data_IF_300700245936
#
_entry.id   IF_300700245936
#
_cell.length_a   1.000
_cell.length_b   1.000
_cell.length_c   1.000
_cell.angle_alpha   90.00
_cell.angle_beta   90.00
_cell.angle_gamma   90.00
#
_symmetry.space_group_name_H-M   'P 1'
#
loop_
_entity.id
_entity.type
_entity.pdbx_description
1 polymer ?
#
# COMPACT_ATOMS: atom_id res chain seq x y z
N UNK A 1 -3.24 40.06 -10.33
CA UNK A 1 -3.91 39.23 -9.16
C UNK A 1 -2.77 38.63 -8.58
N UNK A 2 -1.85 39.50 -7.53
CA UNK A 2 -0.66 39.06 -7.33
C UNK A 2 -0.59 37.97 -6.62
N UNK A 3 -0.48 36.79 -6.76
CA UNK A 3 -0.37 35.78 -5.67
C UNK A 3 0.29 36.54 -4.79
N UNK A 4 -0.12 36.17 -3.15
CA UNK A 4 0.89 36.14 -1.92
C UNK A 4 2.03 35.47 -1.68
N UNK A 5 3.25 35.85 -1.70
CA UNK A 5 4.27 35.06 -1.35
C UNK A 5 3.97 33.74 -0.38
N UNK A 6 4.38 32.77 -1.14
CA UNK A 6 4.56 31.38 0.63
C UNK A 6 4.87 31.91 1.69
N UNK A 7 4.30 31.80 3.02
CA UNK A 7 4.81 31.92 3.54
C UNK A 7 6.17 31.10 3.96
N UNK A 8 7.17 31.54 4.77
CA UNK A 8 8.59 30.98 5.10
C UNK A 8 8.42 30.09 6.24
N UNK A 9 8.63 29.05 6.52
CA UNK A 9 8.69 28.13 7.85
C UNK A 9 9.50 29.02 9.20
N UNK A 10 10.38 29.90 8.75
CA UNK A 10 10.90 30.54 10.18
C UNK A 10 9.44 31.98 10.38
N UNK A 11 8.78 32.40 9.69
CA UNK A 11 7.73 33.37 9.63
C UNK A 11 6.80 32.69 10.24
N UNK A 12 6.13 31.43 10.00
CA UNK A 12 5.13 30.76 10.59
C UNK A 12 5.45 30.32 11.97
N UNK A 13 6.54 29.62 12.13
CA UNK A 13 7.41 29.41 14.30
C UNK A 13 6.73 30.38 14.34
N UNK A 14 7.51 31.87 14.00
CA UNK A 14 7.64 33.17 15.14
C UNK A 14 6.03 33.54 15.21
N UNK A 15 5.32 33.20 14.04
CA UNK A 15 3.80 33.76 14.19
C UNK A 15 3.00 32.72 15.45
N UNK A 16 3.14 31.78 15.34
CA UNK A 16 2.81 30.91 16.72
C UNK A 16 3.12 31.07 17.75
N UNK A 17 4.23 31.05 18.01
CA UNK A 17 5.55 31.73 19.01
C UNK A 17 4.71 32.68 19.65
N UNK A 18 4.45 33.66 18.58
CA UNK A 18 4.01 35.32 19.68
C UNK A 18 2.48 34.84 19.93
N UNK A 19 1.89 33.82 19.88
CA UNK A 19 0.20 34.03 19.95
C UNK A 19 0.59 33.29 21.68
N UNK A 20 0.81 34.04 22.49
CA UNK A 20 0.90 33.72 23.86
C UNK A 20 -0.31 33.25 24.56
N UNK A 21 -0.94 32.13 25.56
CA UNK A 21 -1.75 31.57 26.05
C UNK A 21 -2.41 30.91 25.19
N UNK A 22 -2.56 30.85 23.64
CA UNK A 22 -3.07 29.81 22.71
C UNK A 22 -2.35 28.38 22.81
N UNK A 23 -2.68 27.65 23.36
CA UNK A 23 -2.03 26.43 23.90
C UNK A 23 -2.38 25.70 22.86
N UNK A 24 -2.52 25.56 21.47
CA UNK A 24 -2.99 24.66 20.15
C UNK A 24 -1.83 25.41 19.62
N UNK A 25 -1.60 26.87 19.54
CA UNK A 25 -0.69 27.80 18.51
C UNK A 25 0.93 27.30 19.17
N UNK A 26 1.40 27.09 20.98
CA UNK A 26 2.32 26.58 21.12
C UNK A 26 2.92 25.29 21.09
N UNK A 27 1.49 24.30 20.47
CA UNK A 27 2.19 23.02 20.43
C UNK A 27 2.32 22.53 19.13
N UNK A 28 1.35 23.33 17.73
CA UNK A 28 1.80 23.60 16.77
C UNK A 28 3.26 24.50 16.38
N UNK A 29 3.79 25.35 17.20
CA UNK A 29 4.78 25.64 16.99
C UNK A 29 5.71 24.60 17.56
N UNK A 30 5.65 23.65 18.22
CA UNK A 30 6.90 22.48 18.78
C UNK A 30 7.01 21.58 17.83
N UNK A 31 5.55 21.44 17.25
CA UNK A 31 5.16 19.86 16.10
C UNK A 31 5.86 20.78 14.29
N UNK A 32 5.39 21.98 14.30
CA UNK A 32 6.11 22.86 13.21
C UNK A 32 7.83 22.34 13.34
N UNK A 33 8.06 22.90 13.97
CA UNK A 33 9.97 23.21 14.62
C UNK A 33 10.67 21.43 14.51
N UNK A 34 9.81 20.63 14.90
CA UNK A 34 10.23 19.11 14.89
C UNK A 34 10.48 18.90 13.18
N UNK A 35 9.52 19.49 12.50
CA UNK A 35 9.32 18.52 11.17
C UNK A 35 10.20 19.52 9.88
N UNK A 36 10.63 20.84 10.61
CA UNK A 36 11.64 21.83 10.04
C UNK A 36 12.96 21.27 8.96
N UNK A 37 13.79 20.52 9.89
CA UNK A 37 14.69 20.30 9.40
C UNK A 37 14.59 19.13 8.12
N UNK A 38 13.57 18.27 8.57
CA UNK A 38 13.17 17.51 7.54
C UNK A 38 12.30 17.81 5.93
N UNK A 39 11.16 18.65 6.52
CA UNK A 39 10.42 19.12 5.10
C UNK A 39 10.21 20.50 4.69
N UNK A 40 10.84 21.29 4.57
CA UNK A 40 11.04 22.71 5.02
C UNK A 40 11.74 23.32 3.51
N UNK A 41 12.18 22.12 2.84
CA UNK A 41 12.45 22.76 1.32
C UNK A 41 11.83 21.44 0.31
N UNK A 42 10.52 21.23 1.17
CA UNK A 42 9.71 19.89 0.13
C UNK A 42 8.11 20.40 0.04
N UNK A 43 7.89 20.91 1.45
CA UNK A 43 6.47 21.49 1.63
C UNK A 43 6.42 22.93 1.79
N UNK A 44 5.25 23.47 1.70
CA UNK A 44 4.84 24.64 2.49
C UNK A 44 4.17 25.07 3.68
N UNK A 45 4.75 25.32 5.03
CA UNK A 45 3.67 25.28 6.05
C UNK A 45 2.94 26.56 5.75
N UNK A 46 1.60 26.40 6.49
CA UNK A 46 0.83 27.52 6.58
C UNK A 46 -0.18 27.52 7.72
N UNK A 47 0.00 28.54 9.03
CA UNK A 47 -0.52 28.35 9.95
C UNK A 47 -1.87 29.32 10.40
N UNK A 48 -2.77 28.42 11.26
CA UNK A 48 -3.40 29.51 11.61
C UNK A 48 -3.35 29.24 12.90
N UNK A 49 -4.46 30.09 14.18
CA UNK A 49 -4.29 30.11 16.00
C UNK A 49 -4.63 28.19 16.38
N UNK A 50 -4.72 27.26 15.30
CA UNK A 50 -5.35 26.45 15.78
C UNK A 50 -4.97 25.16 15.05
N UNK A 51 -4.41 25.11 13.88
CA UNK A 51 -3.67 24.77 12.85
C UNK A 51 -2.98 24.66 11.84
N UNK A 52 -2.18 23.78 11.70
CA UNK A 52 -0.71 23.41 10.75
C UNK A 52 -1.47 23.43 8.92
N UNK A 53 -1.41 23.52 8.12
CA UNK A 53 -1.31 23.39 6.49
C UNK A 53 -0.37 23.39 6.07
N UNK A 54 0.02 22.11 5.30
CA UNK A 54 0.63 21.47 4.54
C UNK A 54 0.94 21.17 2.94
N UNK A 55 1.23 22.03 1.93
CA UNK A 55 0.72 22.04 0.55
C UNK A 55 2.23 22.13 -0.36
N UNK A 56 1.82 21.61 -1.61
CA UNK A 56 3.52 21.60 -2.32
C UNK A 56 3.71 23.49 -2.65
N UNK A 57 5.27 23.46 -3.01
CA UNK A 57 5.58 24.57 -3.09
C UNK A 57 4.63 25.01 -4.59
N UNK A 58 4.25 26.54 -4.63
CA UNK A 58 3.53 26.45 -5.73
C UNK A 58 2.07 26.09 -6.22
N UNK A 59 1.68 25.49 -5.47
CA UNK A 59 0.23 24.96 -5.40
C UNK A 59 -0.43 26.16 -4.42
N UNK A 60 -1.57 26.92 -5.80
CA UNK A 60 -2.47 27.97 -5.48
C UNK A 60 -3.53 27.36 -4.60
N UNK A 61 -4.58 28.36 -4.18
CA UNK A 61 -5.70 27.83 -3.77
C UNK A 61 -6.75 27.96 -4.36
N UNK A 62 -7.55 26.90 -4.67
CA UNK A 62 -8.09 25.66 -3.96
C UNK A 62 -6.88 25.03 -4.27
N UNK A 63 -5.73 24.35 -3.09
CA UNK A 63 -4.76 23.12 -2.84
C UNK A 63 -5.10 21.90 -3.82
N UNK A 64 -4.83 21.87 -4.72
CA UNK A 64 -4.68 20.17 -5.66
C UNK A 64 -4.51 19.03 -4.21
N UNK A 65 -3.49 19.13 -3.65
CA UNK A 65 -3.30 18.21 -2.78
C UNK A 65 -2.90 19.44 -0.76
N UNK A 66 -3.48 18.63 -0.08
CA UNK A 66 -2.95 19.44 0.80
C UNK A 66 -3.27 18.47 2.59
N UNK A 67 -2.06 18.47 3.41
CA UNK A 67 -1.94 17.91 5.24
C UNK A 67 -2.46 18.70 5.72
N UNK A 68 -3.57 18.23 6.51
CA UNK A 68 -4.04 19.78 7.82
C UNK A 68 -3.87 18.65 9.23
N UNK A 69 -3.07 19.62 10.06
CA UNK A 69 -3.14 18.96 11.32
C UNK A 69 -3.80 19.95 12.39
N UNK A 70 -4.59 19.14 12.79
CA UNK A 70 -5.35 20.45 14.26
C UNK A 70 -4.86 19.55 15.57
N UNK A 71 -4.68 20.53 16.39
CA UNK A 71 -4.30 19.99 17.78
C UNK A 71 -5.17 20.32 18.41
N UNK A 72 -5.55 19.70 19.74
CA UNK A 72 -6.86 19.80 20.49
C UNK A 72 -6.57 18.71 22.19
N UNK A 73 -6.94 19.23 23.11
CA UNK A 73 -6.35 18.52 24.11
C UNK A 73 -5.28 17.44 24.50
N UNK A 74 -4.57 17.46 23.70
CA UNK A 74 -3.36 16.67 23.53
C UNK A 74 -3.32 15.67 22.38
N UNK A 75 -4.33 15.58 21.81
CA UNK A 75 -4.52 14.75 20.81
C UNK A 75 -4.60 15.35 19.61
N UNK A 76 -4.16 14.77 18.22
CA UNK A 76 -3.45 15.35 16.71
C UNK A 76 -4.92 15.09 15.90
N UNK A 77 -5.51 15.57 15.04
CA UNK A 77 -6.08 14.81 13.89
C UNK A 77 -5.14 15.35 12.54
N UNK A 78 -4.47 14.45 11.41
CA UNK A 78 -4.07 14.45 10.35
C UNK A 78 -4.86 14.06 9.67
N UNK A 79 -5.70 14.76 8.54
CA UNK A 79 -6.24 15.03 7.49
C UNK A 79 -5.60 15.11 6.63
N UNK A 80 -5.89 14.53 5.23
CA UNK A 80 -5.35 14.61 3.41
C UNK A 80 -6.66 14.91 2.88
N UNK A 81 -6.40 16.07 2.22
CA UNK A 81 -7.28 16.22 1.05
C UNK A 81 -6.48 16.48 0.01
N UNK A 82 -7.53 16.14 -1.36
CA UNK A 82 -7.01 15.67 -2.74
C UNK A 82 -8.07 17.01 -3.68
N UNK A 83 -8.14 17.60 -4.35
CA UNK A 83 -9.30 18.02 -4.66
C UNK A 83 -10.37 18.52 -4.19
N UNK A 84 -10.22 19.27 -3.11
CA UNK A 84 -11.16 19.30 -1.96
C UNK A 84 -11.90 17.82 -1.15
N UNK A 85 -11.58 16.93 -1.34
CA UNK A 85 -12.18 16.04 -0.83
C UNK A 85 -11.38 15.12 0.12
N UNK A 86 -11.75 15.29 1.42
CA UNK A 86 -10.92 14.51 2.49
C UNK A 86 -10.60 12.71 1.99
N UNK A 87 -9.70 12.37 1.86
CA UNK A 87 -8.95 10.92 1.61
C UNK A 87 -8.43 9.95 2.45
N UNK A 88 -8.48 10.79 3.68
CA UNK A 88 -7.55 10.01 4.53
C UNK A 88 -7.40 10.91 6.25
N UNK A 89 -7.71 10.45 7.18
CA UNK A 89 -8.26 11.05 8.64
C UNK A 89 -7.23 9.81 9.54
N UNK A 90 -6.68 10.94 9.81
CA UNK A 90 -5.65 9.71 11.09
C UNK A 90 -5.28 10.66 12.82
N UNK A 91 -5.58 9.95 13.80
CA UNK A 91 -5.37 10.63 14.88
C UNK A 91 -3.74 10.70 15.81
N UNK A 92 -3.44 11.06 15.87
CA UNK A 92 -1.90 11.12 16.95
C UNK A 92 -2.14 11.17 18.40
N UNK A 93 -1.41 10.80 19.07
CA UNK A 93 -0.39 11.33 20.29
C UNK A 93 0.78 12.24 20.30
N UNK A 94 1.14 12.72 21.53
CA UNK A 94 2.07 13.94 21.33
C UNK A 94 3.57 12.69 20.87
N UNK A 95 3.53 11.51 21.42
CA UNK A 95 4.88 10.54 21.04
C UNK A 95 4.80 10.00 19.59
N UNK A 96 3.68 9.87 19.02
CA UNK A 96 3.20 9.08 17.36
C UNK A 96 3.31 10.51 16.50
N UNK A 97 2.74 11.23 16.85
CA UNK A 97 2.66 12.61 15.80
C UNK A 97 3.49 12.87 15.05
N UNK A 98 5.52 13.07 15.36
CA UNK A 98 6.16 13.09 14.37
C UNK A 98 6.45 12.23 13.24
N UNK A 99 6.41 11.10 13.51
CA UNK A 99 6.40 9.26 12.09
C UNK A 99 4.94 10.07 11.68
N UNK A 100 3.62 10.29 12.41
CA UNK A 100 2.48 10.28 11.65
C UNK A 100 2.63 11.51 10.44
N UNK A 101 3.20 12.10 10.96
CA UNK A 101 3.05 13.55 9.77
C UNK A 101 4.40 13.55 9.09
N UNK A 102 5.24 12.93 8.91
CA UNK A 102 6.20 12.47 7.83
C UNK A 102 5.87 10.99 7.04
N UNK A 103 4.80 10.41 7.50
CA UNK A 103 4.25 9.32 6.96
C UNK A 103 3.23 10.68 5.99
N UNK A 104 2.19 11.35 6.32
CA UNK A 104 1.94 12.11 5.73
C UNK A 104 2.39 12.79 4.19
N UNK A 105 3.38 13.94 5.31
CA UNK A 105 3.87 14.47 3.72
C UNK A 105 4.50 13.51 2.94
N UNK A 106 5.25 12.70 3.35
CA UNK A 106 6.06 11.88 2.04
C UNK A 106 5.03 11.37 1.07
N UNK A 107 3.91 11.39 1.25
CA UNK A 107 2.51 11.02 0.46
C UNK A 107 1.98 12.66 -0.35
N UNK A 108 2.09 13.47 1.22
CA UNK A 108 1.71 14.77 -0.30
C UNK A 108 2.85 14.97 -1.57
N UNK A 109 4.04 14.84 -0.74
CA UNK A 109 5.11 14.79 -2.07
C UNK A 109 5.56 13.84 -2.95
N UNK A 110 5.10 12.70 -2.82
CA UNK A 110 5.56 11.87 -3.07
C UNK A 110 4.73 12.25 -4.95
N UNK A 111 5.08 11.77 -6.04
CA UNK A 111 4.89 11.99 -7.34
C UNK A 111 3.62 11.07 -7.28
N UNK A 112 2.40 11.33 -7.58
CA UNK A 112 1.19 10.68 -8.02
C UNK A 112 1.32 9.67 -8.89
N UNK A 113 1.87 8.67 -8.75
CA UNK A 113 2.06 7.02 -9.73
C UNK A 113 0.68 7.38 -10.33
N UNK A 114 0.47 7.53 -12.10
CA UNK A 114 -0.51 7.41 -12.81
C UNK A 114 -0.47 6.33 -13.15
N UNK A 115 -1.46 5.34 -13.14
CA UNK A 115 -1.37 4.40 -14.24
C UNK A 115 -1.46 4.74 -15.93
N UNK A 116 -0.81 3.93 -16.61
CA UNK A 116 -0.72 4.37 -17.90
C UNK A 116 -2.13 3.70 -18.84
N UNK A 117 -2.75 2.82 -18.59
CA UNK A 117 -3.72 2.13 -18.75
C UNK A 117 -5.16 2.74 -18.72
N UNK A 118 -5.09 3.06 -17.69
CA UNK A 118 -6.79 4.05 -16.93
C UNK A 118 -6.66 5.58 -16.88
N UNK A 119 -5.34 6.09 -16.28
CA UNK A 119 -5.05 7.04 -16.06
C UNK A 119 -5.46 7.56 -14.73
N UNK A 120 -5.89 6.29 -13.44
CA UNK A 120 -6.21 6.60 -12.39
C UNK A 120 -4.43 6.10 -11.51
N UNK A 121 -4.64 6.96 -10.21
CA UNK A 121 -3.51 6.86 -8.93
C UNK A 121 -2.92 5.58 -9.02
N UNK A 122 -2.32 4.82 -8.52
CA UNK A 122 -1.57 3.47 -8.42
C UNK A 122 -1.23 3.83 -6.50
N UNK A 123 -2.11 3.10 -5.96
CA UNK A 123 -2.32 3.38 -4.39
C UNK A 123 -1.76 2.18 -3.97
N UNK A 124 -2.47 0.76 -4.39
CA UNK A 124 -2.13 -0.36 -3.16
C UNK A 124 -0.78 -1.30 -4.34
N UNK A 125 -0.83 -0.99 -5.23
CA UNK A 125 0.68 -1.52 -6.03
C UNK A 125 1.67 -0.36 -6.47
N UNK A 126 1.52 0.61 -5.75
CA UNK A 126 2.52 2.03 -5.92
C UNK A 126 4.46 1.10 -5.69
N UNK A 127 4.67 0.25 -4.57
CA UNK A 127 5.94 0.26 -4.53
C UNK A 127 6.47 -0.95 -5.80
N UNK A 128 5.58 -1.38 -6.34
CA UNK A 128 6.16 -2.45 -7.03
C UNK A 128 5.12 -1.67 -9.02
N UNK A 129 5.34 -0.40 -8.89
CA UNK A 129 4.56 0.63 -10.29
C UNK A 129 5.63 0.31 -11.50
N UNK A 130 6.85 0.19 -11.15
CA UNK A 130 7.92 -0.03 -12.16
C UNK A 130 7.70 -1.49 -12.92
N UNK A 131 7.85 -2.53 -12.22
CA UNK A 131 7.58 -3.78 -12.53
C UNK A 131 6.17 -4.12 -13.09
N UNK A 132 5.21 -3.23 -13.05
CA UNK A 132 3.90 -3.46 -13.75
C UNK A 132 4.11 -2.25 -14.90
N UNK A 133 4.85 -1.96 -15.34
CA UNK A 133 4.66 -1.35 -16.71
C UNK A 133 3.76 0.21 -15.97
N UNK A 134 4.40 0.51 -15.15
CA UNK A 134 3.96 2.12 -14.68
C UNK A 134 2.01 1.43 -14.79
N UNK A 135 1.47 0.34 -14.08
CA UNK A 135 0.31 0.35 -14.52
C UNK A 135 -0.35 0.10 -12.87
N UNK A 136 -1.47 0.09 -12.65
CA UNK A 136 -2.26 -1.11 -11.73
C UNK A 136 -1.72 -2.43 -11.90
N UNK A 137 -1.87 -3.09 -10.93
CA UNK A 137 -1.81 -4.94 -10.84
C UNK A 137 -2.25 -5.04 -12.21
N UNK A 138 -4.11 -4.77 -11.78
CA UNK A 138 -5.18 -5.66 -12.55
C UNK A 138 -4.71 -5.02 -13.62
N UNK A 139 -4.53 -3.20 -14.46
CA UNK A 139 -4.54 -3.33 -15.29
C UNK A 139 -3.56 -3.86 -16.28
N UNK A 140 -2.22 -4.11 -15.38
CA UNK A 140 -1.35 -4.72 -16.24
C UNK A 140 -1.80 -6.19 -16.59
N UNK A 141 -2.12 -6.89 -15.47
CA UNK A 141 -2.82 -8.34 -15.60
C UNK A 141 -3.66 -8.54 -16.96
N UNK A 142 -4.65 -7.73 -16.77
CA UNK A 142 -5.82 -8.02 -18.36
C UNK A 142 -5.17 -7.91 -19.34
N UNK A 143 -4.20 -6.86 -19.31
CA UNK A 143 -3.23 -6.27 -20.71
C UNK A 143 -2.68 -7.23 -21.28
N UNK A 144 -1.76 -7.65 -20.07
CA UNK A 144 -0.64 -8.72 -20.95
C UNK A 144 -0.35 -9.90 -20.21
N UNK A 145 -1.12 -10.77 -19.13
CA UNK A 145 -1.42 -12.03 -18.69
C UNK A 145 -2.27 -12.61 -18.69
N UNK A 146 -3.50 -12.04 -18.70
CA UNK A 146 -4.77 -12.61 -19.48
C UNK A 146 -5.48 -13.52 -20.84
N UNK A 147 -4.51 -12.81 -21.34
CA UNK A 147 -5.36 -13.40 -22.75
C UNK A 147 -4.47 -14.43 -23.05
N UNK A 148 -5.43 -15.61 -23.21
CA UNK A 148 -6.34 -15.84 -24.00
C UNK A 148 -7.90 -15.83 -23.10
N UNK A 149 -7.67 -15.91 -21.84
CA UNK A 149 -8.77 -16.01 -21.09
C UNK A 149 -9.62 -14.72 -20.89
N UNK A 150 -10.98 -14.87 -20.68
CA UNK A 150 -11.99 -13.92 -20.56
C UNK A 150 -12.16 -13.24 -19.44
N UNK A 151 -12.28 -11.95 -19.69
CA UNK A 151 -11.83 -11.37 -18.25
C UNK A 151 -12.69 -11.54 -17.19
N UNK A 152 -13.54 -12.31 -16.84
CA UNK A 152 -14.21 -12.63 -15.76
C UNK A 152 -13.71 -14.52 -16.00
N UNK A 153 -13.26 -15.02 -16.76
CA UNK A 153 -12.38 -15.62 -15.57
C UNK A 153 -11.04 -16.09 -15.01
N UNK A 154 -11.12 -16.88 -13.92
CA UNK A 154 -9.41 -16.92 -13.07
C UNK A 154 -8.38 -17.64 -14.33
N UNK A 155 -7.89 -16.86 -15.12
CA UNK A 155 -6.29 -17.40 -15.67
C UNK A 155 -5.64 -18.28 -14.72
N UNK A 156 -4.50 -18.77 -15.42
CA UNK A 156 -3.64 -19.55 -14.96
C UNK A 156 -3.18 -19.26 -13.87
N UNK A 157 -2.57 -17.58 -13.96
CA UNK A 157 -1.82 -16.90 -13.13
C UNK A 157 -2.09 -16.91 -11.77
N UNK A 158 -1.34 -17.06 -10.81
CA UNK A 158 -1.56 -17.10 -9.36
C UNK A 158 -1.88 -16.13 -9.16
N UNK A 159 -2.79 -15.75 -8.02
CA UNK A 159 -3.46 -14.15 -7.41
C UNK A 159 -4.39 -13.25 -8.83
N UNK A 160 -4.87 -13.86 -9.85
CA UNK A 160 -5.58 -13.74 -10.72
C UNK A 160 -6.75 -12.89 -10.31
N UNK A 161 -6.60 -11.30 -10.85
CA UNK A 161 -8.21 -10.59 -10.23
C UNK A 161 -9.31 -10.93 -9.96
N UNK A 162 -9.74 -12.01 -11.19
CA UNK A 162 -11.31 -12.66 -11.57
C UNK A 162 -11.34 -13.69 -11.18
N UNK A 163 -10.43 -14.37 -10.01
CA UNK A 163 -10.68 -15.30 -9.43
C UNK A 163 -11.98 -14.96 -8.47
N UNK A 164 -12.55 -14.34 -8.05
CA UNK A 164 -13.27 -13.89 -7.14
C UNK A 164 -14.88 -13.69 -7.96
N UNK A 165 -14.62 -13.72 -9.23
CA UNK A 165 -15.83 -13.40 -10.02
C UNK A 165 -16.66 -14.71 -10.70
N UNK A 166 -15.22 -15.51 -11.50
CA UNK A 166 -15.75 -16.39 -12.11
C UNK A 166 -16.70 -17.54 -11.31
N UNK A 167 -17.97 -18.40 -12.18
CA UNK A 167 -18.37 -19.32 -11.43
C UNK A 167 -17.15 -20.55 -10.91
N UNK A 168 -16.82 -20.38 -10.20
CA UNK A 168 -16.14 -21.59 -9.42
C UNK A 168 -16.29 -22.64 -10.42
N UNK A 169 -15.20 -22.48 -11.44
CA UNK A 169 -14.76 -23.86 -12.14
C UNK A 169 -14.72 -25.10 -11.17
N UNK A 170 -15.77 -25.67 -11.15
CA UNK A 170 -15.26 -27.13 -10.42
C UNK A 170 -14.35 -27.50 -10.47
N UNK A 171 -12.98 -27.48 -10.11
CA UNK A 171 -12.08 -27.74 -9.87
C UNK A 171 -11.89 -29.18 -9.69
N UNK A 172 -12.00 -29.90 -10.63
CA UNK A 172 -12.21 -31.37 -10.35
C UNK A 172 -11.20 -31.62 -9.21
N UNK A 173 -11.01 -31.25 -7.75
CA UNK A 173 -10.14 -31.62 -6.99
C UNK A 173 -9.56 -33.09 -7.38
N UNK A 174 -8.20 -33.07 -7.14
CA UNK A 174 -7.02 -33.93 -7.69
C UNK A 174 -8.07 -35.21 -6.74
N UNK A 175 -8.43 -36.35 -8.12
CA UNK A 175 -8.72 -37.66 -6.98
C UNK A 175 -7.49 -37.82 -6.27
N UNK A 176 -8.25 -38.42 -4.94
CA UNK A 176 -7.32 -38.73 -3.83
C UNK A 176 -6.34 -39.80 -4.42
N UNK A 177 -6.45 -40.57 -5.16
CA UNK A 177 -5.79 -41.42 -6.33
C UNK A 177 -4.46 -40.95 -5.95
N UNK A 178 -4.59 -39.72 -7.14
CA UNK A 178 -3.49 -39.01 -7.63
C UNK A 178 -2.85 -38.67 -6.56
N UNK A 179 -3.36 -38.40 -5.51
CA UNK A 179 -2.48 -37.28 -4.91
C UNK A 179 -1.69 -38.41 -3.65
N UNK A 180 -2.22 -39.79 -3.30
CA UNK A 180 -2.14 -40.85 -2.75
C UNK A 180 -0.52 -41.27 -3.51
N UNK A 181 -0.67 -41.32 -4.77
CA UNK A 181 0.65 -41.71 -6.06
C UNK A 181 1.41 -40.96 -5.93
N UNK A 182 1.01 -39.36 -5.92
CA UNK A 182 2.68 -38.63 -5.46
C UNK A 182 3.03 -38.48 -4.08
N UNK A 183 2.41 -38.68 -3.21
CA UNK A 183 3.19 -39.23 -1.74
C UNK A 183 3.91 -40.26 -2.05
N UNK A 184 3.59 -41.42 -1.95
CA UNK A 184 4.05 -42.86 -2.92
C UNK A 184 5.67 -42.60 -3.49
N UNK A 185 5.23 -41.75 -4.59
CA UNK A 185 6.47 -41.50 -5.65
C UNK A 185 7.20 -40.46 -4.41
N UNK A 186 7.03 -39.81 -3.53
CA UNK A 186 7.94 -38.50 -3.17
C UNK A 186 8.48 -39.43 -2.10
N UNK A 187 7.94 -40.33 -1.50
CA UNK A 187 8.16 -40.86 0.20
C UNK A 187 9.47 -42.03 -0.74
N UNK A 188 9.63 -42.36 -2.39
CA UNK A 188 10.19 -43.38 -2.76
C UNK A 188 11.10 -43.23 -3.84
N UNK A 189 11.25 -41.61 -3.80
CA UNK A 189 12.51 -40.91 -5.05
C UNK A 189 13.71 -40.86 -4.06
N UNK A 190 14.55 -40.49 -5.31
CA UNK A 190 15.97 -39.99 -4.80
C UNK A 190 16.08 -38.94 -3.56
N UNK A 191 15.40 -37.75 -3.81
CA UNK A 191 15.21 -36.85 -3.07
C UNK A 191 14.75 -37.77 -1.54
N UNK A 192 14.23 -38.39 -1.46
CA UNK A 192 13.53 -39.22 -0.21
C UNK A 192 14.81 -40.11 0.12
N UNK A 193 15.06 -41.12 -0.30
CA UNK A 193 16.58 -41.35 -0.12
C UNK A 193 17.48 -40.82 0.83
N UNK A 194 17.64 -39.39 0.26
CA UNK A 194 18.93 -38.80 0.85
C UNK A 194 18.41 -37.86 1.87
N UNK A 195 17.05 -37.94 2.15
CA UNK A 195 16.65 -37.04 3.54
C UNK A 195 16.18 -37.76 4.35
N UNK A 196 16.80 -38.04 5.60
CA UNK A 196 16.76 -39.10 7.37
C UNK A 196 14.76 -38.71 7.48
N UNK A 197 14.36 -37.76 7.09
CA UNK A 197 13.28 -37.31 7.03
C UNK A 197 12.33 -36.63 6.40
N UNK A 198 11.97 -37.15 5.66
CA UNK A 198 10.90 -36.68 4.93
C UNK A 198 9.71 -36.54 5.20
N UNK A 199 8.84 -35.66 5.54
CA UNK A 199 7.62 -35.47 6.35
C UNK A 199 6.81 -34.67 5.55
N UNK A 200 5.80 -35.52 5.00
CA UNK A 200 4.62 -34.97 3.82
C UNK A 200 3.30 -35.07 5.04
N UNK A 201 2.52 -33.92 4.67
CA UNK A 201 1.46 -33.53 5.41
C UNK A 201 0.37 -33.06 4.36
N UNK A 202 -0.97 -33.34 4.27
CA UNK A 202 -1.99 -33.04 3.67
C UNK A 202 -2.28 -31.79 4.15
N UNK A 203 -2.46 -30.17 3.34
CA UNK A 203 -2.92 -29.22 3.75
C UNK A 203 -4.26 -28.74 3.50
N UNK A 204 -4.92 -29.46 2.25
CA UNK A 204 -6.28 -29.29 1.58
C UNK A 204 -6.06 -30.32 0.26
N UNK A 205 -7.70 -30.53 -0.21
CA UNK A 205 -7.97 -30.84 -1.46
C UNK A 205 -6.47 -30.39 -2.69
N UNK A 206 -5.92 -31.65 -2.74
CA UNK A 206 -4.65 -31.41 -3.64
C UNK A 206 -3.33 -30.20 -3.21
N UNK A 207 -3.48 -30.18 -2.13
CA UNK A 207 -2.17 -29.55 -1.28
C UNK A 207 -1.41 -30.32 -0.39
N UNK A 208 -0.07 -30.53 -0.76
CA UNK A 208 1.41 -31.35 -0.24
C UNK A 208 2.03 -30.25 0.69
N UNK A 209 2.19 -30.30 1.98
CA UNK A 209 3.76 -29.78 2.34
C UNK A 209 4.43 -30.87 2.90
N UNK A 210 5.80 -30.75 1.72
CA UNK A 210 6.53 -31.62 2.02
C UNK A 210 7.85 -30.89 2.37
N UNK A 211 8.58 -31.69 3.65
CA UNK A 211 9.76 -31.34 4.25
C UNK A 211 10.81 -32.25 4.00
N UNK A 212 11.90 -31.24 4.03
CA UNK A 212 13.55 -31.96 3.33
C UNK A 212 14.32 -31.56 4.42
N UNK A 213 14.30 -32.18 5.49
CA UNK A 213 15.62 -31.64 6.39
C UNK A 213 15.10 -29.98 7.15
N UNK A 214 15.60 -28.91 6.92
CA UNK A 214 15.17 -27.78 7.25
C UNK A 214 14.55 -26.90 6.28
N UNK A 215 14.29 -27.21 5.40
CA UNK A 215 13.60 -27.02 3.92
C UNK A 215 12.22 -27.63 3.81
N UNK A 216 10.99 -26.80 4.01
CA UNK A 216 9.24 -26.72 3.20
C UNK A 216 9.12 -26.51 2.12
N UNK A 217 8.57 -27.39 1.14
CA UNK A 217 7.98 -27.10 -0.04
C UNK A 217 6.61 -27.19 0.12
N UNK A 218 6.16 -26.05 -0.44
CA UNK A 218 4.20 -26.54 -0.54
C UNK A 218 4.03 -27.02 -2.17
N UNK A 219 3.58 -28.15 -2.54
CA UNK A 219 3.17 -28.44 -3.78
C UNK A 219 1.57 -28.73 -4.14
N UNK A 220 1.18 -28.50 -5.26
CA UNK A 220 -0.33 -28.01 -5.98
C UNK A 220 -0.32 -29.17 -6.86
N UNK A 221 -1.00 -30.00 -6.54
CA UNK A 221 -1.69 -31.12 -7.52
C UNK A 221 -2.82 -30.58 -7.95
N UNK A 222 -2.84 -30.57 -9.32
CA UNK A 222 -3.96 -30.16 -10.26
C UNK A 222 -4.26 -31.14 -11.36
N UNK A 223 -5.52 -31.49 -11.82
CA UNK A 223 -6.08 -32.48 -12.62
C UNK A 223 -5.46 -31.61 -13.63
N UNK A 224 -5.27 -31.76 -14.90
CA UNK A 224 -5.86 -31.58 -16.02
C UNK A 224 -7.38 -31.40 -16.44
N UNK A 225 -7.68 -30.14 -16.98
CA UNK A 225 -8.90 -29.62 -17.54
C UNK A 225 -8.86 -30.81 -18.51
N UNK A 226 -9.93 -31.58 -18.81
CA UNK A 226 -10.06 -32.90 -19.90
C UNK A 226 -10.65 -31.64 -21.03
N UNK A 227 -9.73 -31.78 -21.99
CA UNK A 227 -9.83 -31.42 -23.41
C UNK A 227 -10.53 -31.83 -23.72
N UNK A 228 -11.85 -30.88 -24.57
CA UNK A 228 -13.09 -31.16 -24.69
C UNK A 228 -13.28 -31.67 -26.37
#
# INVERSE_FOLDING_TARGET
MTLMPDPTWQASLDFLRDLHGISAAQVNAITLAQARDRWQHAVIARTSMHDLLFTLPGDGYPFTSSVRVQSANGRYVLLRWENDRLVEEKTAEVETIDALLDTFLERLTSPTLTCRHCGRPVVVSAEQFEVFERMHYNCFHHLFEHDPFDPDEECIAGGCPSASIGPAIRREEPRDSIVEELIDDLAVSKLGAQSAAVRIERRGPGMLAVTFGASTYLISVRAEPRQR
#
